data_IF_269625634845
#
_entry.id   IF_269625634845
#
_cell.length_a   1.000
_cell.length_b   1.000
_cell.length_c   1.000
_cell.angle_alpha   90.00
_cell.angle_beta   90.00
_cell.angle_gamma   90.00
#
_symmetry.space_group_name_H-M   'P 1'
#
loop_
_entity.id
_entity.type
_entity.pdbx_description
1 polymer ?
#
# COMPACT_ATOMS: atom_id res chain seq x y z
N UNK A 1 12.74 -2.88 -12.64
CA UNK A 1 12.64 -1.43 -12.05
C UNK A 1 12.24 -1.69 -10.81
N UNK A 2 13.00 -1.27 -9.79
CA UNK A 2 12.30 -1.12 -8.62
C UNK A 2 11.38 0.22 -8.36
N UNK A 3 10.78 0.06 -7.15
CA UNK A 3 9.46 0.87 -6.99
C UNK A 3 9.03 0.98 -5.40
N UNK A 4 8.97 2.14 -5.06
CA UNK A 4 8.77 2.41 -3.34
C UNK A 4 6.90 2.37 -4.07
N UNK A 5 5.91 2.08 -3.20
CA UNK A 5 4.91 2.31 -3.24
C UNK A 5 4.38 2.70 -1.89
N UNK A 6 3.64 3.51 -1.74
CA UNK A 6 3.08 4.09 -0.80
C UNK A 6 1.69 3.59 -0.23
N UNK A 7 1.22 4.28 0.82
CA UNK A 7 0.16 3.79 1.27
C UNK A 7 -1.23 4.57 0.32
N UNK A 8 -1.10 5.61 0.07
CA UNK A 8 -2.26 6.17 -0.97
C UNK A 8 -2.48 5.09 -2.23
N UNK A 9 -1.32 4.70 -2.56
CA UNK A 9 -1.41 4.50 -4.11
C UNK A 9 -1.85 2.87 -3.89
N UNK A 10 -1.95 2.09 -3.12
CA UNK A 10 -2.46 0.94 -2.45
C UNK A 10 -3.70 1.59 -2.02
N UNK A 11 -4.20 2.36 -1.65
CA UNK A 11 -5.59 2.82 -1.03
C UNK A 11 -6.47 3.13 -2.33
N UNK A 12 -5.55 3.81 -3.29
CA UNK A 12 -6.12 4.25 -4.59
C UNK A 12 -6.38 2.71 -5.42
N UNK A 13 -5.97 1.82 -5.54
CA UNK A 13 -6.25 0.27 -5.89
C UNK A 13 -7.18 -0.79 -5.14
N UNK A 14 -7.00 -0.21 -4.01
CA UNK A 14 -8.61 -1.09 -3.29
C UNK A 14 -9.80 -0.43 -3.69
N UNK A 15 -10.32 1.27 -3.65
CA UNK A 15 -10.97 1.86 -4.12
C UNK A 15 -11.89 1.50 -5.19
N UNK A 16 -10.95 1.74 -6.22
CA UNK A 16 -11.61 1.09 -7.40
C UNK A 16 -10.74 0.61 -8.62
N UNK A 17 -11.11 0.39 -9.72
CA UNK A 17 -10.47 -0.22 -10.96
C UNK A 17 -9.42 0.56 -11.45
N UNK A 18 -8.71 1.59 -10.90
CA UNK A 18 -8.02 2.56 -10.83
C UNK A 18 -6.71 2.08 -12.10
N UNK A 19 -5.96 2.56 -12.66
CA UNK A 19 -4.96 3.17 -13.75
C UNK A 19 -3.44 2.20 -12.43
N UNK A 20 -3.97 2.94 -11.09
CA UNK A 20 -2.82 2.76 -10.24
C UNK A 20 -3.08 1.17 -9.99
N UNK A 21 -4.22 0.48 -9.86
CA UNK A 21 -4.39 -0.72 -9.56
C UNK A 21 -3.99 -1.79 -10.90
N UNK A 22 -4.14 -0.87 -12.16
CA UNK A 22 -3.67 -1.55 -13.47
C UNK A 22 -1.94 -1.99 -13.23
N UNK A 23 -1.40 -0.75 -13.16
CA UNK A 23 0.23 -0.63 -13.07
C UNK A 23 0.60 -1.93 -12.18
N UNK A 24 -0.08 -1.41 -10.48
CA UNK A 24 0.83 -2.48 -9.88
C UNK A 24 0.78 -4.08 -10.47
N UNK A 25 -0.65 -3.91 -11.20
CA UNK A 25 -0.62 -5.99 -11.92
C UNK A 25 0.34 -6.01 -12.73
N UNK A 26 1.16 -4.94 -13.25
CA UNK A 26 2.14 -5.18 -14.10
C UNK A 26 3.29 -6.07 -13.87
N UNK A 27 3.46 -7.25 -14.42
CA UNK A 27 4.64 -7.84 -14.11
C UNK A 27 6.08 -7.63 -14.15
N UNK A 28 6.25 -6.03 -14.83
CA UNK A 28 7.98 -5.83 -15.26
C UNK A 28 8.31 -4.73 -14.10
N UNK A 29 7.70 -4.83 -13.30
CA UNK A 29 8.31 -4.02 -11.60
C UNK A 29 8.34 -5.09 -10.59
N UNK A 30 9.26 -4.64 -10.18
CA UNK A 30 9.29 -4.85 -8.28
C UNK A 30 8.84 -3.81 -7.66
N UNK A 31 7.70 -4.26 -6.71
CA UNK A 31 7.13 -2.94 -5.76
C UNK A 31 8.05 -3.29 -4.57
N UNK A 32 8.07 -2.19 -3.83
CA UNK A 32 8.45 -2.24 -2.30
C UNK A 32 7.44 -1.76 -1.23
N UNK A 33 6.91 -2.31 -0.32
CA UNK A 33 6.10 -1.85 0.68
C UNK A 33 6.33 -1.52 2.13
N UNK A 34 6.70 -1.07 3.01
CA UNK A 34 6.43 -0.91 3.95
C UNK A 34 5.52 -1.76 4.75
N UNK A 35 6.03 -2.88 5.93
CA UNK A 35 4.48 -3.66 5.81
C UNK A 35 3.44 -2.49 7.11
N UNK A 36 3.85 -1.45 7.69
CA UNK A 36 2.94 -0.05 8.32
C UNK A 36 1.78 0.43 7.32
N UNK A 37 1.81 -0.27 6.43
CA UNK A 37 0.97 0.26 5.55
C UNK A 37 -0.06 -0.44 5.43
N UNK A 38 -0.28 -1.96 6.00
CA UNK A 38 -1.16 -2.80 5.82
C UNK A 38 -1.78 -2.77 7.25
N UNK A 39 -0.87 -1.94 8.25
CA UNK A 39 -2.01 -1.74 9.48
C UNK A 39 -2.75 -0.23 9.33
N UNK A 40 -2.30 0.32 8.46
CA UNK A 40 -3.12 1.64 7.80
C UNK A 40 -4.50 1.20 7.16
N UNK A 41 -4.08 0.49 6.07
CA UNK A 41 -5.46 -0.68 5.50
C UNK A 41 -6.32 -0.58 6.29
N UNK A 42 -5.90 -1.52 7.63
CA UNK A 42 -6.84 -2.28 8.55
C UNK A 42 -7.38 -1.13 9.60
N UNK A 43 -7.07 -0.05 9.88
CA UNK A 43 -7.83 1.27 10.23
C UNK A 43 -8.38 1.56 9.84
N UNK A 44 -8.60 1.43 8.53
CA UNK A 44 -8.95 2.40 7.04
C UNK A 44 -10.23 1.46 6.64
N UNK A 45 -10.54 0.21 7.19
CA UNK A 45 -10.95 -0.24 6.30
C UNK A 45 -12.84 -0.26 6.54
N UNK A 46 -13.09 0.47 7.10
CA UNK A 46 -14.58 0.88 6.97
C UNK A 46 -14.70 1.94 6.20
N UNK A 47 -13.81 2.88 6.15
CA UNK A 47 -13.87 4.07 4.78
C UNK A 47 -13.35 3.59 3.37
N UNK A 48 -12.83 2.82 3.44
CA UNK A 48 -12.13 2.28 2.36
C UNK A 48 -13.74 1.03 1.64
N UNK A 49 -14.24 0.88 2.47
CA UNK A 49 -15.38 -0.23 2.25
C UNK A 49 -16.33 0.93 1.62
N UNK A 50 -16.47 1.78 2.50
CA UNK A 50 -17.66 2.71 2.23
C UNK A 50 -17.44 3.43 0.49
N UNK A 51 -16.16 4.15 0.60
CA UNK A 51 -15.63 4.23 -0.86
C UNK A 51 -15.75 3.41 -2.19
N UNK A 52 -15.13 2.09 -1.47
CA UNK A 52 -15.39 1.40 -2.88
C UNK A 52 -16.49 0.82 -3.45
N UNK A 53 -17.54 1.07 -2.36
CA UNK A 53 -19.05 0.40 -2.40
C UNK A 53 -19.00 -1.42 -2.65
N UNK A 54 -18.08 -1.96 -1.80
CA UNK A 54 -17.53 -3.24 -1.23
C UNK A 54 -17.92 -3.56 -0.02
N UNK A 55 -18.06 -5.16 0.56
CA UNK A 55 -17.90 -5.17 1.83
C UNK A 55 -16.35 -5.06 2.19
N UNK A 56 -15.77 -5.45 3.58
CA UNK A 56 -14.85 -5.59 4.07
C UNK A 56 -14.23 -6.94 3.63
N UNK A 57 -15.29 -7.91 3.46
CA UNK A 57 -14.50 -8.86 3.00
C UNK A 57 -14.33 -9.01 1.31
N UNK A 58 -14.60 -8.63 0.57
CA UNK A 58 -14.28 -7.84 -0.76
C UNK A 58 -13.04 -7.32 -0.76
N UNK A 59 -12.61 -6.42 -0.05
CA UNK A 59 -11.88 -5.88 0.07
C UNK A 59 -10.46 -6.53 0.62
N UNK A 60 -10.43 -7.51 1.44
CA UNK A 60 -9.25 -8.23 1.99
C UNK A 60 -9.24 -9.02 0.90
N UNK A 61 -10.21 -9.94 -0.48
CA UNK A 61 -9.80 -10.53 -1.09
C UNK A 61 -9.46 -9.83 -1.77
N UNK A 62 -9.79 -8.60 -2.68
CA UNK A 62 -8.59 -8.12 -3.27
C UNK A 62 -7.29 -7.56 -2.90
N UNK A 63 -7.26 -6.96 -2.03
CA UNK A 63 -5.91 -6.88 -1.06
C UNK A 63 -4.91 -8.26 -1.71
N UNK A 64 -5.38 -9.37 -1.08
CA UNK A 64 -4.50 -10.77 -0.99
C UNK A 64 -4.62 -10.91 -2.47
N UNK A 65 -5.21 -10.56 -3.30
CA UNK A 65 -5.14 -10.31 -4.87
C UNK A 65 -4.47 -9.72 -5.47
N UNK A 66 -4.10 -8.09 -4.99
CA UNK A 66 -3.15 -7.42 -5.59
C UNK A 66 -1.83 -7.82 -5.06
N UNK A 67 -1.44 -8.22 -3.55
CA UNK A 67 -0.40 -8.83 -2.98
C UNK A 67 -0.04 -10.21 -3.57
N UNK A 68 -0.87 -11.16 -4.24
CA UNK A 68 -0.21 -12.14 -4.58
C UNK A 68 -0.05 -12.16 -6.04
N UNK A 69 -0.85 -11.31 -7.38
CA UNK A 69 -0.32 -11.10 -8.12
C UNK A 69 0.20 -10.20 -8.67
N UNK A 70 0.76 -9.10 -7.69
CA UNK A 70 1.65 -8.24 -8.12
C UNK A 70 3.44 -8.76 -7.44
N UNK A 71 4.46 -8.09 -8.20
CA UNK A 71 5.62 -8.68 -7.27
C UNK A 71 5.88 -7.76 -6.64
N UNK A 72 4.99 -7.67 -5.33
CA UNK A 72 5.52 -6.59 -3.91
C UNK A 72 6.05 -7.29 -3.46
N UNK A 73 7.66 -7.05 -2.50
CA UNK A 73 7.77 -6.93 -1.03
C UNK A 73 7.91 -6.21 -0.24
N UNK A 74 7.03 -6.90 0.90
CA UNK A 74 6.87 -6.44 1.79
C UNK A 74 8.29 -6.41 3.17
N UNK A 75 8.40 -5.10 3.24
CA UNK A 75 9.31 -4.87 3.95
C UNK A 75 9.04 -4.56 5.61
N UNK A 76 9.59 -5.05 6.36
CA UNK A 76 9.40 -5.40 8.08
C UNK A 76 10.20 -3.51 8.24
N UNK A 77 9.43 -2.60 9.52
CA UNK A 77 9.81 -1.35 10.00
C UNK A 77 11.07 -1.87 10.39
N UNK A 78 11.99 -3.00 11.04
CA UNK A 78 12.68 -3.21 11.34
C UNK A 78 14.28 -2.66 10.47
N UNK A 79 14.02 -2.85 9.27
CA UNK A 79 15.12 -2.67 8.24
C UNK A 79 15.67 -1.40 8.03
N UNK A 80 14.00 0.19 8.08
CA UNK A 80 14.84 0.79 7.54
C UNK A 80 13.97 2.31 9.14
N UNK A 81 13.88 1.29 10.23
CA UNK A 81 13.45 2.18 11.16
C UNK A 81 14.96 3.15 11.65
N UNK A 82 16.10 2.90 11.53
CA UNK A 82 17.28 3.93 11.60
C UNK A 82 17.16 5.12 11.00
N UNK A 83 16.73 5.22 9.71
CA UNK A 83 16.09 6.14 8.67
C UNK A 83 14.73 7.21 9.27
N UNK A 84 14.41 6.90 10.02
CA UNK A 84 13.50 7.78 10.64
C UNK A 84 13.53 9.09 11.09
N UNK A 85 14.73 8.76 12.10
CA UNK A 85 14.85 10.57 12.55
C UNK A 85 15.71 11.25 11.66
N UNK A 86 15.97 10.58 10.78
CA UNK A 86 16.34 11.42 9.25
C UNK A 86 15.55 11.85 8.21
N UNK A 87 14.61 11.12 8.14
CA UNK A 87 12.91 10.72 7.37
C UNK A 87 12.59 12.34 7.75
N UNK A 88 12.32 12.45 9.54
CA UNK A 88 11.57 13.48 9.66
C UNK A 88 12.03 14.56 9.35
N UNK A 89 13.22 14.72 9.33
CA UNK A 89 14.08 16.38 9.22
C UNK A 89 13.83 16.49 7.94
N UNK A 90 13.82 15.76 6.86
CA UNK A 90 13.51 15.99 5.73
C UNK A 90 12.13 16.25 5.22
N UNK A 91 11.51 15.71 5.53
CA UNK A 91 9.89 15.72 5.58
C UNK A 91 9.25 16.99 5.30
N UNK A 92 8.68 17.55 4.59
CA UNK A 92 8.17 19.03 4.99
C UNK A 92 7.34 19.32 5.50
N UNK A 93 6.06 18.03 5.87
CA UNK A 93 5.57 18.43 7.54
C UNK A 93 5.79 17.16 8.06
N UNK A 94 6.24 18.04 9.61
CA UNK A 94 6.52 17.46 10.60
C UNK A 94 4.98 17.30 11.23
N UNK A 95 4.78 15.76 11.47
CA UNK A 95 3.64 15.07 12.17
C UNK A 95 4.15 15.08 13.73
#
# INVERSE_FOLDING_TARGET
>A
MELVVDANALFSALIKNSHTRHFLLLGSYSFFVPEFVFEEIREHLDELAEKSGVSKQELDAVLSGIITSANILIIPFYEFRQYAKKARWISPDAD
#
